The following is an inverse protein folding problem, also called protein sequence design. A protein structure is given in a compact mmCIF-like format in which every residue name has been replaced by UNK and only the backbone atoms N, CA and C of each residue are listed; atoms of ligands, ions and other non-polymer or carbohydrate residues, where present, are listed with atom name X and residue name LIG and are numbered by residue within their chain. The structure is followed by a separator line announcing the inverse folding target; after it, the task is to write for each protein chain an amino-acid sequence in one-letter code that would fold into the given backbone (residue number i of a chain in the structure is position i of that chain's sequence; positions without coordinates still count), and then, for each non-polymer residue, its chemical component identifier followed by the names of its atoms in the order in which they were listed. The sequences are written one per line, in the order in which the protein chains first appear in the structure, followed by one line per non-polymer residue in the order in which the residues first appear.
data_IF_098417240674
#
_entry.id   IF_098417240674
#
_cell.length_a   1.000
_cell.length_b   1.000
_cell.length_c   1.000
_cell.angle_alpha   90.00
_cell.angle_beta   90.00
_cell.angle_gamma   90.00
#
_symmetry.space_group_name_H-M   'P 1'
#
loop_
_entity.id
_entity.type
_entity.pdbx_description
1 polymer ?
#
# COMPACT_ATOMS: atom_id res chain seq x y z
N UNK A 1 -27.14 8.47 -7.03
CA UNK A 1 -26.63 7.03 -6.85
C UNK A 1 -27.05 5.71 -6.75
N UNK A 2 -28.34 5.09 -6.10
CA UNK A 2 -28.94 4.46 -6.06
C UNK A 2 -29.56 4.19 -7.65
N UNK A 3 -29.77 5.03 -8.38
CA UNK A 3 -30.27 4.84 -9.74
C UNK A 3 -29.09 3.87 -10.87
N UNK A 4 -27.87 4.23 -10.93
CA UNK A 4 -26.95 3.60 -11.41
C UNK A 4 -26.34 2.28 -10.95
N UNK A 5 -26.39 2.14 -9.61
CA UNK A 5 -25.88 0.97 -8.89
C UNK A 5 -27.09 -0.13 -9.34
N UNK A 6 -28.35 0.21 -9.41
CA UNK A 6 -29.40 -0.48 -9.72
C UNK A 6 -29.59 -0.77 -11.45
N UNK A 7 -29.30 0.00 -12.28
CA UNK A 7 -29.12 -0.39 -13.55
C UNK A 7 -27.89 -1.34 -14.23
N UNK A 8 -26.61 -1.14 -13.53
CA UNK A 8 -25.54 -1.81 -13.32
C UNK A 8 -25.74 -2.96 -12.90
N UNK A 9 -26.80 -3.32 -11.95
CA UNK A 9 -26.93 -4.43 -11.60
C UNK A 9 -27.50 -5.51 -12.28
N UNK A 10 -28.79 -5.10 -12.91
CA UNK A 10 -29.57 -5.22 -13.92
C UNK A 10 -28.95 -5.78 -14.69
N UNK A 11 -28.30 -4.87 -15.55
CA UNK A 11 -27.13 -5.22 -16.80
C UNK A 11 -26.29 -6.41 -16.28
N UNK A 12 -25.85 -6.90 -15.35
CA UNK A 12 -24.80 -7.99 -15.17
C UNK A 12 -25.85 -9.02 -15.10
N UNK A 13 -26.95 -9.19 -14.15
CA UNK A 13 -27.84 -10.25 -13.98
C UNK A 13 -28.18 -10.62 -15.47
N UNK A 14 -29.05 -9.71 -16.32
CA UNK A 14 -29.46 -9.57 -17.49
C UNK A 14 -28.79 -10.91 -18.28
N UNK A 15 -27.40 -10.38 -18.66
CA UNK A 15 -26.22 -10.84 -19.23
C UNK A 15 -25.60 -12.04 -18.79
N UNK A 16 -25.64 -12.28 -17.36
CA UNK A 16 -25.09 -13.46 -16.87
C UNK A 16 -26.54 -14.49 -17.14
N UNK A 17 -27.68 -14.26 -16.77
CA UNK A 17 -29.18 -15.03 -17.19
C UNK A 17 -28.95 -15.29 -18.69
N UNK A 18 -28.60 -14.74 -19.21
CA UNK A 18 -28.34 -14.82 -21.46
C UNK A 18 -27.17 -15.71 -21.69
N UNK A 19 -26.03 -15.68 -20.73
CA UNK A 19 -25.17 -16.17 -21.28
C UNK A 19 -25.62 -17.61 -20.74
N UNK A 20 -26.28 -18.12 -19.45
CA UNK A 20 -26.22 -19.42 -18.96
C UNK A 20 -27.54 -19.97 -19.92
N UNK A 21 -28.71 -19.49 -19.75
CA UNK A 21 -29.95 -20.34 -20.41
C UNK A 21 -30.27 -19.67 -21.84
N UNK A 22 -29.90 -18.78 -22.32
CA UNK A 22 -29.60 -17.92 -23.82
C UNK A 22 -29.51 -19.25 -25.04
N UNK A 23 -30.03 -18.51 -26.14
CA UNK A 23 -29.21 -19.15 -27.52
C UNK A 23 -28.22 -18.91 -27.58
N UNK A 24 -27.30 -20.02 -28.70
CA UNK A 24 -25.95 -19.69 -29.02
C UNK A 24 -25.76 -17.98 -29.09
N UNK A 25 -26.59 -17.71 -30.03
CA UNK A 25 -26.02 -16.10 -30.41
C UNK A 25 -26.00 -15.10 -29.36
N UNK A 26 -27.16 -15.20 -28.21
CA UNK A 26 -27.24 -14.56 -27.48
C UNK A 26 -26.71 -14.92 -25.92
N UNK A 27 -25.90 -16.03 -25.84
CA UNK A 27 -24.48 -15.92 -25.38
C UNK A 27 -23.50 -15.20 -25.71
N UNK A 28 -23.09 -15.50 -26.91
CA UNK A 28 -22.01 -14.65 -27.60
C UNK A 28 -21.89 -13.23 -27.51
N UNK A 29 -23.23 -13.05 -27.61
CA UNK A 29 -23.63 -11.47 -27.66
C UNK A 29 -23.57 -11.19 -25.91
N UNK A 30 -24.18 -11.56 -25.06
CA UNK A 30 -24.06 -11.45 -23.76
C UNK A 30 -22.41 -11.19 -23.30
N UNK A 31 -21.85 -12.38 -23.76
CA UNK A 31 -20.04 -12.36 -23.21
C UNK A 31 -19.60 -11.07 -23.86
N UNK A 32 -19.57 -11.13 -25.10
CA UNK A 32 -19.24 -9.74 -25.94
C UNK A 32 -19.47 -8.41 -24.87
N UNK A 33 -20.74 -8.17 -24.63
CA UNK A 33 -21.08 -6.97 -23.66
C UNK A 33 -20.61 -6.85 -22.15
N UNK A 34 -20.67 -7.91 -21.68
CA UNK A 34 -19.68 -8.04 -20.56
C UNK A 34 -18.28 -7.75 -20.20
N UNK A 35 -17.95 -8.56 -21.21
CA UNK A 35 -15.99 -8.12 -21.58
C UNK A 35 -15.75 -6.99 -22.03
N UNK A 36 -16.19 -5.95 -22.95
CA UNK A 36 -16.24 -4.44 -22.93
C UNK A 36 -16.18 -4.02 -21.76
N UNK A 37 -17.43 -4.40 -20.30
CA UNK A 37 -17.49 -3.66 -19.54
C UNK A 37 -16.14 -3.80 -18.69
N UNK A 38 -15.97 -4.95 -18.30
CA UNK A 38 -14.65 -5.78 -17.35
C UNK A 38 -13.58 -5.28 -17.99
N UNK A 39 -13.16 -6.02 -19.49
CA UNK A 39 -11.73 -5.61 -19.88
C UNK A 39 -10.83 -4.81 -19.69
N UNK A 40 -11.54 -3.58 -19.70
CA UNK A 40 -10.49 -2.41 -18.78
C UNK A 40 -10.06 -2.63 -17.71
N UNK A 41 -10.67 -3.38 -16.97
CA UNK A 41 -10.05 -3.66 -15.63
C UNK A 41 -10.03 -4.99 -14.96
N UNK A 42 -9.80 -5.73 -16.18
CA UNK A 42 -8.99 -6.77 -16.51
C UNK A 42 -7.26 -6.73 -16.64
N UNK A 43 -7.50 -5.87 -17.67
CA UNK A 43 -6.22 -5.07 -18.20
C UNK A 43 -5.17 -4.84 -17.23
N UNK A 44 -6.30 -3.72 -16.34
CA UNK A 44 -5.55 -3.06 -14.69
C UNK A 44 -5.07 -3.56 -13.77
N UNK A 45 -5.89 -5.00 -13.60
CA UNK A 45 -5.62 -6.36 -13.21
C UNK A 45 -4.45 -6.91 -13.46
N UNK A 46 -4.47 -6.78 -14.52
CA UNK A 46 -2.94 -7.40 -14.98
C UNK A 46 -1.87 -6.71 -14.75
N UNK A 47 -1.74 -5.45 -15.24
CA UNK A 47 -0.98 -4.38 -14.50
C UNK A 47 -0.27 -4.54 -13.19
N UNK A 48 -1.72 -4.35 -12.62
CA UNK A 48 -1.45 -3.88 -10.91
C UNK A 48 -0.44 -5.91 -10.67
N UNK A 49 -0.78 -6.48 -11.18
CA UNK A 49 -0.23 -8.03 -10.65
C UNK A 49 0.91 -8.15 -11.53
N UNK A 50 1.31 -8.12 -12.28
CA UNK A 50 2.32 -7.35 -13.10
C UNK A 50 3.76 -7.22 -12.15
N UNK A 51 3.16 -5.62 -12.03
CA UNK A 51 4.16 -4.65 -10.58
C UNK A 51 4.53 -5.07 -9.37
N UNK A 52 3.42 -5.72 -9.27
CA UNK A 52 3.23 -6.59 -7.84
C UNK A 52 4.57 -7.77 -7.76
N UNK A 53 3.99 -8.95 -8.76
CA UNK A 53 5.12 -9.68 -9.33
C UNK A 53 6.92 -9.34 -9.23
N UNK A 54 7.29 -8.51 -9.58
CA UNK A 54 7.99 -7.87 -10.20
C UNK A 54 8.96 -7.12 -8.84
N UNK A 55 7.80 -6.48 -7.79
CA UNK A 55 8.24 -5.52 -6.66
C UNK A 55 8.09 -6.68 -5.58
N UNK A 56 7.47 -7.82 -5.12
CA UNK A 56 6.93 -8.67 -4.35
C UNK A 56 7.86 -8.68 -2.91
N UNK A 57 9.19 -8.14 -3.09
CA UNK A 57 9.94 -8.42 -2.14
C UNK A 57 9.89 -7.02 -0.84
N UNK A 58 9.32 -5.68 -2.15
CA UNK A 58 9.37 -4.39 -1.94
C UNK A 58 8.11 -4.22 -0.48
N UNK A 59 7.13 -5.17 -1.28
CA UNK A 59 5.47 -5.31 -1.14
C UNK A 59 5.80 -5.78 -0.23
N UNK A 60 6.11 -7.20 0.39
CA UNK A 60 6.41 -8.06 1.42
C UNK A 60 6.87 -7.31 2.54
N UNK A 61 8.21 -6.49 2.49
CA UNK A 61 8.51 -5.83 3.95
C UNK A 61 7.80 -4.70 4.15
N UNK A 62 6.98 -4.12 3.47
CA UNK A 62 6.17 -2.80 3.58
C UNK A 62 4.83 -3.09 4.62
N UNK A 63 4.85 -4.51 3.73
CA UNK A 63 3.48 -5.10 4.43
C UNK A 63 3.33 -5.34 5.92
N UNK A 64 4.69 -6.18 5.73
CA UNK A 64 5.46 -6.58 7.19
C UNK A 64 5.61 -5.53 8.19
N UNK A 65 6.40 -4.54 7.50
CA UNK A 65 6.58 -3.42 8.74
C UNK A 65 4.88 -2.77 9.17
N UNK A 66 3.90 -2.51 8.35
CA UNK A 66 2.39 -2.42 8.69
C UNK A 66 2.19 -3.53 9.85
N UNK A 67 2.32 -4.53 9.37
CA UNK A 67 1.44 -5.47 10.31
C UNK A 67 2.05 -5.24 12.17
N UNK A 68 3.50 -5.49 11.58
CA UNK A 68 4.48 -5.14 13.07
C UNK A 68 4.02 -4.11 13.92
N UNK A 69 4.10 -2.84 13.01
CA UNK A 69 3.22 -1.35 13.86
C UNK A 69 2.32 -1.78 14.51
N UNK A 70 1.14 -2.61 13.60
CA UNK A 70 -0.15 -2.72 13.90
C UNK A 70 -0.40 -3.32 15.09
N UNK A 71 0.46 -4.67 15.22
CA UNK A 71 0.46 -5.45 16.30
C UNK A 71 1.49 -5.01 17.63
N UNK A 72 2.29 -3.73 17.69
CA UNK A 72 2.82 -3.37 18.63
C UNK A 72 1.90 -2.71 18.85
N UNK A 73 1.64 -1.54 18.43
CA UNK A 73 0.35 0.03 18.31
C UNK A 73 -0.96 -0.82 19.33
N UNK A 74 -1.36 -1.83 18.84
CA UNK A 74 -2.60 -2.38 19.34
C UNK A 74 -2.33 -2.68 21.24
N UNK A 75 -0.59 -3.55 20.88
CA UNK A 75 0.40 -3.66 22.42
C UNK A 75 0.58 -2.59 22.91
N UNK A 76 0.59 -1.86 22.82
CA UNK A 76 0.86 -0.30 23.43
C UNK A 76 -0.60 0.35 24.28
N UNK A 77 -1.10 0.39 23.24
CA UNK A 77 -2.41 1.13 23.67
C UNK A 77 -3.32 0.20 24.02
N UNK A 78 -3.68 -1.04 24.28
CA UNK A 78 -4.00 -1.86 25.38
C UNK A 78 -3.24 -1.95 26.67
N UNK A 79 -2.05 -2.32 26.77
CA UNK A 79 -1.46 -2.73 27.92
C UNK A 79 -0.44 -1.97 28.48
N UNK A 80 -0.08 -0.83 27.56
CA UNK A 80 0.58 0.89 28.78
C UNK A 80 0.42 1.55 28.73
N UNK A 81 -0.56 2.20 27.48
CA UNK A 81 -1.65 3.42 27.72
C UNK A 81 -2.92 3.25 28.13
N UNK A 82 -3.24 2.21 27.84
CA UNK A 82 -4.52 1.49 28.69
C UNK A 82 -5.78 2.38 28.06
N UNK A 83 -5.55 3.14 26.89
CA UNK A 83 -6.40 4.06 26.25
C UNK A 83 -6.99 3.24 24.59
N UNK A 84 -6.56 1.89 24.55
CA UNK A 84 -7.25 1.30 23.65
C UNK A 84 -8.72 1.32 22.84
N UNK A 85 -8.71 1.87 21.65
CA UNK A 85 -10.11 2.03 21.08
C UNK A 85 -10.10 1.24 19.97
N UNK A 86 -10.97 -0.15 19.45
CA UNK A 86 -11.08 -0.59 18.17
C UNK A 86 -10.86 0.02 16.76
N UNK A 87 -11.99 1.22 17.22
CA UNK A 87 -12.26 1.98 15.97
C UNK A 87 -11.35 2.79 15.70
N UNK A 88 -10.34 3.15 16.50
CA UNK A 88 -8.92 3.97 16.22
C UNK A 88 -7.81 3.26 15.66
N UNK A 89 -8.27 2.36 16.63
CA UNK A 89 -7.00 1.49 15.92
C UNK A 89 -7.51 0.52 14.23
N UNK A 90 -8.82 0.10 13.97
CA UNK A 90 -9.18 -0.02 12.22
C UNK A 90 -8.79 1.10 11.63
N UNK A 91 -9.11 1.98 11.92
CA UNK A 91 -8.98 3.31 11.23
C UNK A 91 -7.20 3.95 11.01
N UNK A 92 -6.21 3.67 12.02
CA UNK A 92 -4.66 3.76 12.34
C UNK A 92 -4.70 2.73 10.98
N UNK A 93 -4.64 1.11 11.02
CA UNK A 93 -4.36 0.18 10.07
C UNK A 93 -4.96 0.89 8.78
N UNK A 94 -6.25 0.90 8.72
CA UNK A 94 -6.67 1.34 7.17
C UNK A 94 -6.23 2.30 6.42
N UNK A 95 -5.52 3.40 7.28
CA UNK A 95 -5.49 5.03 6.76
C UNK A 95 -3.63 4.60 6.22
N UNK A 96 -2.83 3.66 7.22
CA UNK A 96 -1.57 3.37 6.74
C UNK A 96 -1.18 2.79 5.68
N UNK A 97 -2.24 1.67 5.38
CA UNK A 97 -2.56 1.02 4.43
C UNK A 97 -2.90 1.94 2.85
N UNK A 98 -3.91 2.71 3.32
CA UNK A 98 -4.16 3.35 1.95
C UNK A 98 -2.83 4.59 1.88
N UNK A 99 -2.13 5.08 2.89
CA UNK A 99 -1.21 6.22 2.09
C UNK A 99 0.15 5.43 1.94
N UNK A 100 0.44 4.58 1.76
CA UNK A 100 1.51 3.34 1.84
C UNK A 100 1.22 3.21 0.15
N UNK A 101 -0.28 2.65 -0.49
CA UNK A 101 -0.67 2.49 -1.54
C UNK A 101 -0.63 3.84 -2.61
N UNK A 102 -1.56 4.69 -1.84
CA UNK A 102 -1.41 5.82 -2.52
C UNK A 102 -0.07 6.83 -2.96
N UNK A 103 0.86 6.71 -1.94
CA UNK A 103 2.41 7.39 -2.33
C UNK A 103 3.02 6.62 -3.32
N UNK A 104 3.23 5.05 -3.19
CA UNK A 104 3.44 4.17 -3.96
C UNK A 104 3.06 4.52 -5.30
N UNK A 105 2.12 4.21 -5.71
CA UNK A 105 1.47 4.83 -7.17
C UNK A 105 1.59 5.83 -8.05
N UNK A 106 2.05 6.76 -6.84
CA UNK A 106 2.46 8.68 -7.30
C UNK A 106 3.58 8.37 -7.82
N UNK A 107 4.70 7.51 -7.01
CA UNK A 107 6.01 7.31 -7.30
C UNK A 107 6.22 6.80 -8.34
N UNK A 108 5.83 5.81 -8.38
CA UNK A 108 5.65 4.59 -9.46
C UNK A 108 5.34 5.72 -10.96
N UNK A 109 4.10 6.40 -10.91
CA UNK A 109 4.11 7.91 -11.78
C UNK A 109 5.10 8.72 -12.41
N UNK A 110 5.91 9.17 -11.10
CA UNK A 110 6.81 9.68 -11.38
C UNK A 110 8.28 9.17 -11.90
N UNK A 111 8.26 8.10 -11.94
CA UNK A 111 9.48 7.24 -12.85
C UNK A 111 9.26 6.90 -13.83
N UNK A 112 7.49 6.75 -14.11
CA UNK A 112 7.72 6.71 -15.75
C UNK A 112 7.60 8.14 -16.32
N UNK A 113 7.68 9.29 -15.89
CA UNK A 113 7.94 10.52 -16.17
C UNK A 113 9.36 10.72 -16.33
N UNK A 114 10.01 10.45 -15.78
CA UNK A 114 11.56 10.76 -15.31
C UNK A 114 11.87 10.01 -16.51
N UNK A 115 11.58 8.93 -17.47
CA UNK A 115 12.34 8.25 -18.60
C UNK A 115 13.13 7.48 -17.67
N UNK A 116 12.89 5.49 -18.11
CA UNK A 116 13.81 4.91 -17.50
C UNK A 116 15.26 4.90 -18.15
N UNK A 117 16.08 4.14 -17.53
CA UNK A 117 17.59 3.57 -18.28
C UNK A 117 18.24 4.69 -17.72
N UNK A 118 17.69 5.90 -16.80
CA UNK A 118 19.36 6.39 -15.76
C UNK A 118 19.35 6.73 -14.68
N UNK A 119 20.63 6.66 -14.22
CA UNK A 119 21.37 6.26 -12.77
C UNK A 119 20.52 7.97 -11.89
N UNK A 120 19.69 8.92 -12.43
CA UNK A 120 18.88 9.47 -11.39
C UNK A 120 17.58 8.37 -11.72
N UNK A 121 16.98 8.10 -12.20
CA UNK A 121 15.60 7.36 -12.10
C UNK A 121 15.98 6.17 -10.94
N UNK A 122 16.88 5.45 -11.26
CA UNK A 122 17.23 4.74 -10.45
C UNK A 122 17.61 5.00 -8.50
N UNK A 123 18.27 6.20 -8.45
CA UNK A 123 18.67 6.53 -7.57
C UNK A 123 16.62 7.27 -6.68
N UNK A 124 16.15 7.90 -7.37
CA UNK A 124 15.35 8.43 -6.82
C UNK A 124 13.93 6.75 -6.45
N UNK A 125 14.05 6.15 -7.46
CA UNK A 125 13.06 4.70 -7.08
C UNK A 125 13.74 4.53 -6.05
N UNK A 126 14.75 4.05 -5.60
CA UNK A 126 15.55 3.69 -4.35
C UNK A 126 14.78 4.59 -3.39
N UNK A 127 15.36 5.83 -3.49
CA UNK A 127 14.81 6.52 -1.92
C UNK A 127 13.50 6.60 -1.73
N UNK A 128 12.96 6.81 -2.68
CA UNK A 128 11.61 7.03 -3.34
C UNK A 128 10.44 5.55 -2.32
N UNK A 129 11.13 4.38 -2.61
CA UNK A 129 10.46 3.11 -1.80
C UNK A 129 10.91 3.00 -0.53
N UNK A 130 12.33 3.46 0.07
CA UNK A 130 12.92 3.16 1.34
C UNK A 130 12.04 4.52 2.35
N UNK A 131 11.75 5.54 1.93
CA UNK A 131 11.12 6.98 2.38
C UNK A 131 9.48 6.08 2.76
N UNK A 132 8.90 5.33 1.88
CA UNK A 132 7.55 4.45 1.42
C UNK A 132 7.46 3.45 2.95
N UNK A 133 8.65 2.90 2.84
CA UNK A 133 9.42 1.65 3.45
C UNK A 133 9.30 2.21 5.14
N UNK A 134 10.13 3.18 5.31
CA UNK A 134 10.32 3.99 6.74
C UNK A 134 9.15 4.82 7.26
N UNK A 135 8.08 5.12 6.58
CA UNK A 135 7.26 5.27 7.13
C UNK A 135 6.13 4.44 8.16
N UNK A 136 5.80 3.20 7.94
CA UNK A 136 5.34 2.05 8.79
C UNK A 136 6.72 1.85 9.32
N UNK A 137 7.96 1.54 8.87
CA UNK A 137 8.68 1.16 9.66
C UNK A 137 9.26 1.92 11.27
N UNK A 138 9.04 3.00 10.52
CA UNK A 138 9.77 3.90 11.65
C UNK A 138 8.20 4.31 12.96
N UNK A 139 7.33 3.54 12.73
CA UNK A 139 6.06 4.13 13.50
C UNK A 139 6.25 2.68 14.39
N UNK A 140 6.44 1.57 13.94
CA UNK A 140 7.14 0.26 14.47
C UNK A 140 8.04 0.10 15.60
N UNK A 141 9.25 0.68 15.01
CA UNK A 141 10.40 0.76 16.02
C UNK A 141 10.40 1.96 17.32
N UNK A 142 9.07 2.94 17.22
CA UNK A 142 9.17 4.02 18.09
C UNK A 142 8.12 2.95 18.85
N UNK A 143 7.01 2.50 18.55
CA UNK A 143 6.75 1.32 19.47
C UNK A 143 7.59 0.36 20.63
N UNK A 144 8.63 -0.13 19.45
CA UNK A 144 9.43 -0.75 19.84
C UNK A 144 10.15 0.23 21.07
N UNK A 145 10.51 1.21 21.21
CA UNK A 145 11.47 2.02 22.02
C UNK A 145 10.23 2.18 22.84
N UNK A 146 9.18 2.31 22.80
CA UNK A 146 8.22 2.82 23.98
C UNK A 146 8.14 1.64 24.93
N UNK A 147 8.21 0.30 24.33
CA UNK A 147 8.25 -1.10 24.89
C UNK A 147 9.17 -1.19 26.01
N UNK A 148 9.96 -0.73 25.27
CA UNK A 148 11.84 -1.12 25.92
C UNK A 148 12.45 0.34 26.87
N UNK A 149 11.45 1.03 26.74
CA UNK A 149 11.79 2.48 27.45
C UNK A 149 13.43 2.74 27.18
N UNK A 150 13.11 3.04 25.54
CA UNK A 150 14.37 3.80 24.94
C UNK A 150 15.37 3.00 24.64
N UNK A 151 15.41 1.67 25.45
CA UNK A 151 16.84 1.00 24.66
C UNK A 151 16.69 0.02 23.38
N UNK A 152 15.63 0.27 22.52
CA UNK A 152 15.81 -0.66 21.52
C UNK A 152 14.95 -0.17 20.67
N UNK A 153 14.95 0.44 19.08
CA UNK A 153 16.23 0.84 19.09
C UNK A 153 16.11 2.31 19.78
N UNK A 154 17.64 2.72 19.97
CA UNK A 154 17.72 3.95 20.76
C UNK A 154 16.87 5.16 20.73
N UNK A 155 16.88 5.90 20.75
CA UNK A 155 16.22 7.41 20.74
C UNK A 155 16.81 8.16 19.94
N UNK A 156 18.51 8.39 19.89
CA UNK A 156 18.94 8.48 19.00
C UNK A 156 18.79 8.13 17.72
N UNK A 157 18.57 7.30 17.37
CA UNK A 157 18.53 6.05 16.22
C UNK A 157 16.91 6.51 15.78
N UNK A 158 15.56 6.83 16.19
CA UNK A 158 14.40 6.99 16.27
C UNK A 158 14.59 8.98 15.57
N UNK A 159 15.52 9.38 16.27
CA UNK A 159 15.85 10.61 16.01
C UNK A 159 16.51 10.84 14.62
N UNK A 160 17.32 9.89 14.32
CA UNK A 160 17.74 10.03 13.03
C UNK A 160 16.81 9.44 11.57
N UNK A 161 15.51 8.70 11.97
CA UNK A 161 14.73 8.31 10.74
C UNK A 161 13.49 9.62 11.15
N UNK A 162 13.81 10.26 11.98
CA UNK A 162 12.56 11.68 12.12
C UNK A 162 13.23 12.55 11.11
N UNK A 163 14.59 12.69 11.32
CA UNK A 163 15.46 14.05 10.42
C UNK A 163 15.10 13.25 8.86
N UNK A 164 15.66 11.96 8.37
CA UNK A 164 15.26 11.69 7.37
C UNK A 164 13.83 11.82 6.79
N UNK A 165 12.98 11.76 7.61
CA UNK A 165 11.55 11.59 6.73
C UNK A 165 11.53 13.20 6.86
N UNK A 166 11.85 13.94 7.09
CA UNK A 166 11.81 15.30 7.52
C UNK A 166 12.68 15.72 6.03
N UNK A 167 14.37 15.59 5.80
CA UNK A 167 15.21 16.13 5.24
C UNK A 167 15.39 15.69 3.77
N UNK A 168 14.81 14.46 3.74
CA UNK A 168 15.31 12.99 3.22
C UNK A 168 17.05 12.84 2.78
N UNK A 169 17.63 13.27 3.98
CA UNK A 169 19.04 12.65 3.73
C UNK A 169 19.70 11.42 4.46
N UNK A 170 20.35 10.87 3.80
CA UNK A 170 21.01 9.71 3.72
C UNK A 170 22.37 9.51 4.94
N UNK A 171 22.82 11.10 5.13
CA UNK A 171 23.94 11.42 5.62
C UNK A 171 23.94 10.99 7.11
N UNK A 172 22.92 11.20 7.81
CA UNK A 172 22.45 10.64 9.10
C UNK A 172 22.83 8.96 9.78
N UNK A 173 22.63 8.57 8.50
CA UNK A 173 22.53 6.55 8.30
C UNK A 173 24.10 6.72 8.18
N UNK A 174 24.73 7.39 7.38
CA UNK A 174 26.24 7.00 6.70
C UNK A 174 27.23 7.42 8.13
N UNK A 175 27.31 7.91 9.22
CA UNK A 175 27.85 8.39 10.43
C UNK A 175 27.98 7.66 11.70
N UNK A 176 28.24 6.02 10.98
CA UNK A 176 28.85 5.52 12.42
C UNK A 176 30.36 6.06 12.27
N UNK A 177 31.10 6.73 12.96
CA UNK A 177 32.29 6.85 13.78
C UNK A 177 32.08 6.34 14.78
N UNK A 178 32.11 5.00 14.95
CA UNK A 178 32.57 4.64 16.60
C UNK A 178 33.56 5.39 17.43
#
# INVERSE_FOLDING_TARGET
MNTILFIIKKFIYKNLLSIHSGTVLAKVKSTFYLSLITSPFGFLGEKIMEWFSINFVYVLFVMGAIIVDHILGSYIHAFVKRDFSMKENIKGFVLKCLLVIAVGYLIEGFKHILGGGNFITDYFSVISRLMVFVYPAGSALMNCSIITNGKFPPTSWISKITKFNKDMNLDAFKNAKG
#
